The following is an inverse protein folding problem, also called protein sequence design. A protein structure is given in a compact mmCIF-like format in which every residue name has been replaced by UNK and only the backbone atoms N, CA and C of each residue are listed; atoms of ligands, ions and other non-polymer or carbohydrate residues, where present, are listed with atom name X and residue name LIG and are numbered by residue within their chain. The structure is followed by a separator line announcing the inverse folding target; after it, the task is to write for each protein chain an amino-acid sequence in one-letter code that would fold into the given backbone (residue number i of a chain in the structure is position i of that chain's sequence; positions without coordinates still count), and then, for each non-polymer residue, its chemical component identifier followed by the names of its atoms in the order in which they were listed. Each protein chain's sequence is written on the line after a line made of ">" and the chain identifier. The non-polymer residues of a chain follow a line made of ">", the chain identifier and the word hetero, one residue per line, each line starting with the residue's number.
data_IF_882679020404
#
_entry.id   IF_882679020404
#
_cell.length_a   1.000
_cell.length_b   1.000
_cell.length_c   1.000
_cell.angle_alpha   90.00
_cell.angle_beta   90.00
_cell.angle_gamma   90.00
#
_symmetry.space_group_name_H-M   'P 1'
#
loop_
_entity.id
_entity.type
_entity.pdbx_description
1 polymer ?
#
# COMPACT_ATOMS: atom_id res chain seq x y z
N UNK A 1 0.76 -7.82 2.41
CA UNK A 1 1.31 -6.62 2.33
C UNK A 1 1.62 -5.91 0.77
N UNK A 2 2.66 -6.92 0.77
CA UNK A 2 3.83 -6.87 -0.61
C UNK A 2 2.79 -6.63 -1.87
N UNK A 3 2.27 -7.76 -2.12
CA UNK A 3 1.22 -7.74 -3.66
C UNK A 3 0.51 -6.61 -3.46
N UNK A 4 -0.32 -6.75 -2.72
CA UNK A 4 -0.97 -5.08 -2.12
C UNK A 4 -0.70 -3.86 -2.51
N UNK A 5 0.71 -3.79 -2.29
CA UNK A 5 1.79 -2.44 -2.91
C UNK A 5 1.93 -2.44 -4.04
N UNK A 6 1.97 -3.39 -4.71
CA UNK A 6 2.27 -4.09 -6.21
C UNK A 6 1.12 -3.44 -7.28
N UNK A 7 0.18 -4.27 -6.62
CA UNK A 7 -1.36 -3.78 -7.23
C UNK A 7 -1.51 -2.33 -7.30
N UNK A 8 -1.00 -1.65 -5.76
CA UNK A 8 -2.00 -0.20 -6.07
C UNK A 8 -1.05 0.61 -7.07
N UNK A 9 0.18 0.18 -7.01
CA UNK A 9 1.41 0.69 -8.19
C UNK A 9 0.89 0.75 -9.16
N UNK A 10 0.58 -0.56 -9.51
CA UNK A 10 -0.30 -0.64 -11.03
C UNK A 10 -1.46 -0.08 -11.50
N UNK A 11 -2.63 -0.14 -10.30
CA UNK A 11 -3.19 1.17 -10.42
C UNK A 11 -3.35 2.43 -10.58
N UNK A 12 -2.19 3.03 -9.94
CA UNK A 12 -1.51 4.25 -10.21
C UNK A 12 -1.53 4.22 -11.87
N UNK A 13 -0.41 3.30 -12.06
CA UNK A 13 -0.09 3.51 -13.42
C UNK A 13 -1.07 3.22 -14.46
N UNK A 14 -1.82 2.61 -14.24
CA UNK A 14 -3.16 2.89 -14.92
C UNK A 14 -4.01 4.05 -15.40
N UNK A 15 -4.02 4.57 -14.04
CA UNK A 15 -5.17 5.44 -13.55
C UNK A 15 -4.80 7.32 -14.28
N UNK A 16 -3.54 7.15 -14.28
CA UNK A 16 -2.75 8.35 -14.43
C UNK A 16 -1.97 8.09 -16.22
N UNK A 17 -2.44 7.19 -16.99
CA UNK A 17 -1.70 6.58 -17.53
C UNK A 17 -0.40 7.17 -17.91
N UNK A 18 0.67 6.55 -17.29
CA UNK A 18 1.54 6.80 -17.24
C UNK A 18 2.70 5.43 -17.71
N UNK A 19 2.87 5.75 -19.64
CA UNK A 19 3.78 5.33 -19.74
C UNK A 19 5.36 5.22 -19.64
N UNK A 20 6.26 5.55 -19.26
CA UNK A 20 7.62 5.88 -18.73
C UNK A 20 7.92 5.75 -17.60
N UNK A 21 7.18 4.67 -16.67
CA UNK A 21 7.37 4.84 -15.32
C UNK A 21 7.99 3.39 -15.23
N UNK A 22 8.81 2.78 -16.46
CA UNK A 22 9.76 1.60 -16.41
C UNK A 22 10.94 1.34 -15.17
N UNK A 23 11.13 2.38 -14.95
CA UNK A 23 12.36 2.47 -13.69
C UNK A 23 11.82 2.58 -12.18
N UNK A 24 10.71 3.29 -12.07
CA UNK A 24 10.12 2.60 -10.88
C UNK A 24 9.51 1.33 -10.95
N UNK A 25 8.48 0.99 -12.09
CA UNK A 25 8.57 -0.54 -12.04
C UNK A 25 9.31 -1.35 -11.38
N UNK A 26 10.35 -0.93 -11.94
CA UNK A 26 11.35 -2.37 -11.71
C UNK A 26 12.16 -1.91 -10.16
N UNK A 27 11.82 -0.63 -9.46
CA UNK A 27 12.67 -0.65 -8.32
C UNK A 27 10.97 -0.93 -7.52
N UNK A 28 9.96 -1.35 -7.65
CA UNK A 28 8.73 -1.80 -6.89
C UNK A 28 9.01 -2.99 -6.81
N UNK A 29 9.07 -3.87 -8.28
CA UNK A 29 9.49 -5.37 -8.30
C UNK A 29 11.08 -5.85 -8.09
N UNK A 30 11.79 -5.32 -7.90
CA UNK A 30 13.36 -5.48 -6.89
C UNK A 30 12.77 -5.21 -5.42
N UNK A 31 12.20 -4.58 -4.96
CA UNK A 31 12.15 -4.15 -3.26
C UNK A 31 10.67 -5.24 -3.10
N UNK A 32 9.56 -5.73 -3.86
CA UNK A 32 9.14 -7.21 -3.96
C UNK A 32 9.80 -8.43 -3.54
N UNK A 33 10.95 -8.56 -4.69
CA UNK A 33 11.52 -9.59 -4.74
C UNK A 33 12.51 -9.90 -3.29
N UNK A 34 12.95 -8.69 -2.86
CA UNK A 34 13.89 -8.79 -2.53
C UNK A 34 13.08 -9.11 -0.83
N UNK A 35 11.86 -8.49 -0.22
CA UNK A 35 11.28 -8.74 0.74
C UNK A 35 10.70 -10.25 0.12
N UNK A 36 10.48 -10.88 -0.84
CA UNK A 36 9.92 -12.31 -0.67
C UNK A 36 11.22 -13.10 -0.27
N UNK A 37 12.23 -12.95 -0.71
CA UNK A 37 13.85 -13.62 -0.33
C UNK A 37 13.84 -13.52 1.30
N UNK A 38 13.77 -12.44 1.79
CA UNK A 38 14.14 -12.50 2.94
C UNK A 38 13.01 -13.00 3.97
N UNK A 39 11.84 -13.08 2.84
CA UNK A 39 11.02 -13.83 4.22
C UNK A 39 10.93 -15.61 4.35
N UNK A 40 11.91 -15.94 3.15
CA UNK A 40 12.10 -17.21 2.74
C UNK A 40 13.51 -17.99 3.71
N UNK A 41 13.80 -16.92 4.42
CA UNK A 41 15.23 -17.16 5.29
C UNK A 41 15.06 -18.19 6.43
N UNK A 42 15.21 -19.18 6.91
CA UNK A 42 15.03 -19.91 7.76
C UNK A 42 15.14 -19.39 9.22
N UNK A 43 16.33 -18.04 9.28
CA UNK A 43 16.46 -17.32 10.26
C UNK A 43 15.25 -16.52 10.75
N UNK A 44 14.27 -16.30 9.76
CA UNK A 44 13.02 -15.68 10.57
C UNK A 44 12.30 -16.33 11.71
N UNK A 45 12.47 -17.70 11.70
CA UNK A 45 12.27 -18.64 12.84
C UNK A 45 10.53 -18.04 13.57
N UNK A 46 9.85 -18.18 12.46
CA UNK A 46 8.25 -18.04 12.51
C UNK A 46 7.17 -18.71 12.87
N UNK A 47 7.96 -19.71 13.65
CA UNK A 47 7.31 -20.75 14.45
C UNK A 47 8.05 -20.80 16.17
N UNK A 48 8.90 -19.87 16.39
CA UNK A 48 8.60 -19.56 17.83
C UNK A 48 8.84 -18.51 18.23
N UNK A 49 7.95 -18.41 19.49
CA UNK A 49 7.52 -17.04 20.32
C UNK A 49 8.71 -16.16 20.05
N UNK A 50 9.66 -16.15 20.49
CA UNK A 50 11.06 -15.04 20.40
C UNK A 50 11.68 -14.99 19.15
N UNK A 51 11.28 -14.64 18.22
CA UNK A 51 11.39 -14.82 16.79
C UNK A 51 12.47 -13.32 16.49
N UNK A 52 13.70 -13.44 16.07
CA UNK A 52 14.62 -12.11 16.02
C UNK A 52 14.03 -11.18 15.65
N UNK A 53 14.00 -9.74 16.96
CA UNK A 53 13.46 -8.52 16.12
C UNK A 53 14.40 -7.94 15.14
N UNK A 54 15.66 -8.24 14.96
CA UNK A 54 16.73 -7.65 13.68
C UNK A 54 16.05 -8.42 12.03
N UNK A 55 15.22 -9.91 12.23
CA UNK A 55 15.12 -10.43 10.71
C UNK A 55 13.48 -9.43 10.63
N UNK A 56 12.70 -8.98 11.74
CA UNK A 56 11.49 -8.55 11.92
C UNK A 56 11.84 -6.90 10.91
N UNK A 57 12.94 -6.22 11.37
CA UNK A 57 13.11 -5.23 10.63
C UNK A 57 13.83 -5.00 9.31
N UNK A 58 15.04 -6.26 9.16
CA UNK A 58 15.12 -6.07 7.74
C UNK A 58 14.00 -6.52 6.32
N UNK A 59 13.59 -7.27 6.43
CA UNK A 59 12.13 -8.03 5.77
C UNK A 59 11.03 -6.84 5.88
N UNK A 60 11.12 -5.79 6.65
CA UNK A 60 10.24 -4.42 6.77
C UNK A 60 10.96 -3.18 6.44
N UNK A 61 11.96 -2.95 5.68
CA UNK A 61 13.06 -2.25 5.12
C UNK A 61 12.38 -1.70 3.99
N UNK A 62 12.40 -2.87 2.70
CA UNK A 62 11.81 -2.97 1.23
C UNK A 62 10.41 -2.53 1.67
N UNK A 63 9.28 -2.53 2.55
CA UNK A 63 8.49 -3.01 2.77
C UNK A 63 7.90 -0.85 3.06
N UNK A 64 8.61 -0.56 3.44
CA UNK A 64 8.89 1.02 4.25
C UNK A 64 9.17 1.74 3.44
N UNK A 65 10.14 1.19 1.94
CA UNK A 65 10.85 2.01 0.95
C UNK A 65 9.59 2.13 0.04
N UNK A 66 9.18 0.96 -0.33
CA UNK A 66 7.86 0.62 -1.25
C UNK A 66 6.46 1.99 -0.83
N UNK A 67 6.50 1.61 0.81
CA UNK A 67 5.03 2.70 0.76
C UNK A 67 5.92 4.04 1.11
N UNK A 68 6.24 4.33 1.15
CA UNK A 68 7.21 5.84 1.11
C UNK A 68 6.72 6.39 -0.16
N UNK A 69 7.32 5.66 -1.36
CA UNK A 69 7.06 5.94 -3.01
C UNK A 69 5.82 5.85 -3.06
N UNK A 70 4.59 5.00 -2.72
CA UNK A 70 3.58 4.65 -2.85
C UNK A 70 2.94 5.99 -2.39
N UNK A 71 3.52 6.92 -0.98
CA UNK A 71 2.60 8.16 -0.48
C UNK A 71 3.18 9.08 -1.66
N UNK A 72 4.43 9.13 -1.87
CA UNK A 72 4.86 10.12 -2.58
C UNK A 72 4.07 10.44 -3.86
N UNK A 73 4.27 9.27 -4.53
CA UNK A 73 3.14 9.63 -6.05
C UNK A 73 1.98 9.72 -5.84
N UNK A 74 1.42 9.16 -4.84
CA UNK A 74 -0.38 9.29 -4.98
C UNK A 74 -0.54 10.83 -4.31
N UNK A 75 0.20 11.33 -3.35
CA UNK A 75 0.12 12.80 -2.75
C UNK A 75 0.27 13.90 -4.01
N UNK A 76 1.29 13.44 -5.16
CA UNK A 76 2.01 14.74 -5.93
C UNK A 76 0.58 14.48 -7.06
N UNK A 77 0.26 13.11 -7.58
CA UNK A 77 -0.77 13.08 -9.08
C UNK A 77 -2.29 13.70 -8.09
N UNK A 78 -2.27 13.40 -6.68
CA UNK A 78 -3.85 13.77 -5.93
C UNK A 78 -3.76 15.63 -5.95
N UNK A 79 -2.39 15.97 -5.83
CA UNK A 79 -2.35 17.47 -5.87
C UNK A 79 -2.33 17.94 -7.22
N UNK A 80 -1.63 17.44 -8.03
CA UNK A 80 -1.41 17.77 -9.14
C UNK A 80 -2.84 18.03 -10.33
N UNK A 81 -3.61 17.07 -10.11
CA UNK A 81 -4.66 16.54 -10.69
C UNK A 81 -6.23 17.40 -10.27
N UNK A 82 -6.07 18.12 -8.66
CA UNK A 82 -6.53 18.39 -8.08
C UNK A 82 -7.99 17.50 -7.64
N UNK A 83 -7.38 15.96 -7.65
CA UNK A 83 -8.33 15.13 -7.38
C UNK A 83 -8.57 15.02 -5.57
N UNK A 84 -9.45 15.02 -4.80
CA UNK A 84 -9.79 14.61 -3.48
C UNK A 84 -9.82 13.70 -3.36
N UNK A 85 -10.21 12.66 -3.79
CA UNK A 85 -10.47 11.24 -3.80
C UNK A 85 -9.09 10.78 -3.49
N UNK A 86 -8.13 10.72 -4.37
CA UNK A 86 -6.75 10.45 -4.32
C UNK A 86 -6.35 10.99 -3.37
N UNK A 87 -6.57 12.26 -2.88
CA UNK A 87 -5.92 12.88 -2.23
C UNK A 87 -6.22 12.05 -0.24
N UNK A 88 -7.59 11.77 -0.33
CA UNK A 88 -7.72 10.82 1.07
C UNK A 88 -6.83 9.29 0.86
N UNK A 89 -6.97 8.82 -0.24
CA UNK A 89 -6.63 7.53 -0.66
C UNK A 89 -5.05 7.54 0.04
N UNK A 90 -4.17 8.55 -0.68
CA UNK A 90 -2.86 9.08 -0.18
C UNK A 90 -2.58 9.41 1.51
N UNK A 91 -3.88 10.10 2.26
CA UNK A 91 -3.61 10.21 3.72
C UNK A 91 -3.99 8.95 4.28
N UNK A 92 -4.97 7.42 3.87
CA UNK A 92 -5.02 6.34 4.42
C UNK A 92 -3.75 5.88 4.15
N UNK A 93 -3.20 5.46 2.99
CA UNK A 93 -2.06 5.01 3.09
C UNK A 93 -1.02 5.33 4.16
N UNK A 94 -0.55 6.82 4.46
CA UNK A 94 0.10 7.61 4.63
C UNK A 94 0.05 6.95 6.37
N UNK A 95 -1.17 6.92 7.03
CA UNK A 95 -1.70 6.83 8.15
C UNK A 95 -1.48 5.24 8.38
N UNK A 96 -1.49 4.57 7.93
CA UNK A 96 -1.83 3.33 7.09
C UNK A 96 -0.06 3.20 7.86
N UNK A 97 0.74 3.79 7.33
CA UNK A 97 2.32 3.74 7.72
C UNK A 97 2.76 4.09 8.31
N UNK A 98 2.50 5.14 9.49
CA UNK A 98 2.22 5.56 10.59
C UNK A 98 2.78 4.32 11.51
N UNK A 99 1.01 3.82 11.51
CA UNK A 99 0.80 2.63 12.78
C UNK A 99 1.14 1.30 12.70
N UNK A 100 2.12 1.45 11.06
CA UNK A 100 2.89 0.33 11.16
C UNK A 100 4.54 0.51 12.06
N UNK A 101 5.02 1.79 11.72
CA UNK A 101 6.45 1.70 12.25
C UNK A 101 6.41 1.44 13.53
N UNK A 102 5.61 1.84 14.59
CA UNK A 102 5.55 1.25 16.03
C UNK A 102 5.23 -0.01 16.43
N UNK A 103 4.53 -0.42 15.35
CA UNK A 103 3.88 -2.21 15.38
C UNK A 103 5.53 -3.03 15.08
N UNK A 104 6.28 -2.34 14.30
CA UNK A 104 7.17 -3.09 13.79
C UNK A 104 8.34 -2.85 14.73
N UNK A 105 8.81 -1.79 15.08
CA UNK A 105 9.53 -1.69 16.27
C UNK A 105 9.37 -2.26 17.37
N UNK A 106 8.08 -2.53 18.04
CA UNK A 106 7.71 -2.21 19.51
C UNK A 106 6.25 -3.39 19.32
N UNK A 107 6.01 -3.88 18.71
CA UNK A 107 5.03 -5.25 18.60
C UNK A 107 4.77 -6.30 19.54
N UNK A 108 6.77 -6.82 19.27
CA UNK A 108 7.27 -8.08 20.16
C UNK A 108 7.50 -7.38 21.78
N UNK A 109 7.52 -6.16 21.94
CA UNK A 109 8.14 -5.93 23.21
C UNK A 109 6.67 -5.41 23.93
N UNK A 110 6.09 -4.80 23.41
CA UNK A 110 4.93 -4.08 24.29
C UNK A 110 3.84 -4.61 23.77
N UNK A 111 2.81 -5.45 23.92
CA UNK A 111 1.19 -6.36 23.67
C UNK A 111 0.53 -5.40 22.87
N UNK A 112 0.52 -3.89 24.05
CA UNK A 112 -0.57 -2.80 23.53
C UNK A 112 0.17 -2.37 22.13
N UNK A 113 0.66 -2.35 21.87
CA UNK A 113 1.62 -1.66 20.17
C UNK A 113 0.75 -2.78 19.35
N UNK A 114 0.93 -4.19 19.31
CA UNK A 114 0.15 -4.83 18.40
C UNK A 114 -1.20 -4.72 18.48
N UNK A 115 -1.74 -3.67 19.30
CA UNK A 115 -3.25 -3.08 18.68
C UNK A 115 -3.38 -2.47 17.69
N UNK A 116 -2.28 -1.67 17.23
CA UNK A 116 -2.39 -0.71 16.55
C UNK A 116 -2.21 -1.34 14.89
N UNK A 117 -2.46 -2.83 15.25
CA UNK A 117 -2.65 -3.14 13.46
C UNK A 117 -4.03 -3.03 13.25
N UNK A 118 -4.84 -3.23 14.52
CA UNK A 118 -6.90 -2.85 14.14
C UNK A 118 -7.13 -1.10 12.88
N UNK A 119 -6.75 -0.26 13.74
CA UNK A 119 -6.51 0.87 12.89
C UNK A 119 -5.99 0.86 11.58
N UNK A 120 -4.88 -0.13 11.29
CA UNK A 120 -4.03 -0.08 10.32
C UNK A 120 -4.81 -1.03 9.26
N UNK A 121 -5.32 -2.01 9.70
CA UNK A 121 -6.26 -2.46 8.80
C UNK A 121 -7.82 -1.92 7.99
N UNK A 122 -8.19 -0.86 9.34
CA UNK A 122 -8.66 0.29 8.89
C UNK A 122 -8.56 0.46 7.42
N UNK A 123 -7.52 1.21 7.27
CA UNK A 123 -6.71 2.46 6.25
C UNK A 123 -6.72 1.72 5.26
N UNK A 124 -6.59 0.19 4.97
CA UNK A 124 -6.88 -0.22 4.30
C UNK A 124 -8.14 -0.81 3.35
N UNK A 125 -9.22 -1.15 4.32
CA UNK A 125 -10.54 -0.94 3.99
C UNK A 125 -10.77 0.37 3.02
N UNK A 126 -10.46 1.50 4.10
CA UNK A 126 -10.86 2.74 3.04
C UNK A 126 -10.18 2.74 1.73
N UNK A 127 -9.22 2.51 1.80
CA UNK A 127 -8.14 2.57 0.46
C UNK A 127 -9.07 1.69 -0.25
N UNK A 128 -9.90 0.57 -0.19
CA UNK A 128 -10.51 -0.45 -1.14
C UNK A 128 -11.95 0.44 -1.27
N UNK A 129 -12.61 0.79 -0.22
CA UNK A 129 -13.61 1.58 -0.32
C UNK A 129 -13.65 3.11 -1.43
N UNK A 130 -12.66 3.59 -1.47
CA UNK A 130 -12.43 4.62 -1.58
C UNK A 130 -12.62 4.07 -3.48
N UNK A 131 -11.69 3.30 -3.82
CA UNK A 131 -11.43 2.60 -5.10
C UNK A 131 -12.54 2.10 -5.22
N UNK A 132 -13.88 1.33 -4.56
CA UNK A 132 -14.95 1.04 -4.93
C UNK A 132 -16.04 1.91 -5.30
N UNK A 133 -16.10 3.36 -4.07
CA UNK A 133 -16.93 4.14 -4.77
C UNK A 133 -16.38 4.96 -6.30
N UNK A 134 -15.44 4.82 -6.42
CA UNK A 134 -14.64 5.17 -7.99
C UNK A 134 -15.09 4.49 -8.64
N UNK A 135 -15.27 3.13 -8.82
CA UNK A 135 -15.07 2.30 -9.66
C UNK A 135 -17.07 2.42 -10.31
N UNK A 136 -17.85 2.40 -9.50
CA UNK A 136 -19.25 2.20 -9.05
C UNK A 136 -19.94 3.72 -10.22
N UNK A 137 -18.62 4.76 -9.79
CA UNK A 137 -19.52 6.28 -10.37
C UNK A 137 -19.13 5.98 -12.05
N UNK A 138 -17.88 5.22 -12.22
CA UNK A 138 -17.12 5.23 -13.33
C UNK A 138 -18.29 4.52 -14.29
N UNK A 139 -18.62 3.06 -13.77
CA UNK A 139 -19.78 1.91 -14.30
C UNK A 139 -21.47 2.71 -14.62
N UNK A 140 -21.63 3.89 -13.75
CA UNK A 140 -22.89 4.31 -13.80
C UNK A 140 -23.26 5.61 -14.99
N UNK A 141 -21.83 6.33 -14.79
CA UNK A 141 -21.47 7.22 -16.01
C UNK A 141 -21.65 6.49 -17.47
N UNK A 142 -21.18 5.08 -17.62
CA UNK A 142 -21.21 4.03 -19.12
C UNK A 142 -21.96 4.04 -18.95
N UNK A 143 -22.81 3.77 -18.09
CA UNK A 143 -24.32 3.16 -18.19
C UNK A 143 -25.31 4.19 -19.10
N UNK A 144 -25.00 4.91 -18.42
CA UNK A 144 -26.37 6.15 -18.81
C UNK A 144 -25.78 6.75 -19.90
N UNK A 145 -24.41 6.93 -20.45
CA UNK A 145 -24.50 7.02 -21.97
C UNK A 145 -24.63 6.15 -23.13
N UNK A 146 -24.51 5.02 -22.73
CA UNK A 146 -25.01 3.95 -23.52
C UNK A 146 -26.73 3.91 -23.38
N UNK A 147 -27.14 4.34 -22.77
CA UNK A 147 -29.22 4.05 -22.45
C UNK A 147 -29.46 5.43 -23.13
N UNK A 148 -28.39 6.57 -23.09
CA UNK A 148 -29.05 7.91 -23.99
C UNK A 148 -28.59 7.51 -25.13
N UNK A 149 -27.52 6.91 -25.96
CA UNK A 149 -27.52 6.52 -27.59
C UNK A 149 -28.19 5.59 -28.17
N UNK A 150 -29.34 4.79 -27.54
CA UNK A 150 -30.29 3.78 -28.13
C UNK A 150 -31.81 4.81 -27.73
#
# INVERSE_FOLDING_TARGET
>A
MTIFYVILYRIWELRFDIKNSTNLRAVIGVLAAIRIILCFFPQNQWFIYNSPISWGIYRNIPFAIMGIIMIYIMYREAVKHKDKDYKFMALAVFLSFALYIPVVLWGTIYRPVGILMIPKTLAYVWIVLIGYKHFKKELNNSKKITSSAN
#
